data_IF_027104457953
#
_entry.id   IF_027104457953
#
_cell.length_a   1.000
_cell.length_b   1.000
_cell.length_c   1.000
_cell.angle_alpha   90.00
_cell.angle_beta   90.00
_cell.angle_gamma   90.00
#
_symmetry.space_group_name_H-M   'P 1'
#
loop_
_entity.id
_entity.type
_entity.pdbx_description
1 polymer ?
#
# COMPACT_ATOMS: atom_id res chain seq x y z
N UNK A 1 -8.30 -20.52 -5.49
CA UNK A 1 -7.32 -19.30 -5.85
C UNK A 1 -8.37 -18.62 -6.83
N UNK A 2 -8.99 -16.73 -6.32
CA UNK A 2 -10.04 -16.76 -6.89
C UNK A 2 -9.76 -16.15 -8.14
N UNK A 3 -9.98 -16.61 -9.35
CA UNK A 3 -9.48 -16.02 -10.60
C UNK A 3 -10.03 -14.83 -10.87
N UNK A 4 -10.55 -13.97 -10.43
CA UNK A 4 -11.67 -12.74 -10.94
C UNK A 4 -10.88 -11.70 -9.53
N UNK A 5 -10.15 -11.70 -8.82
CA UNK A 5 -8.92 -11.16 -8.24
C UNK A 5 -7.47 -11.34 -8.36
N UNK A 6 -6.85 -9.72 -8.71
CA UNK A 6 -5.02 -10.29 -8.33
C UNK A 6 -4.87 -10.75 -7.34
N UNK A 7 -3.62 -11.38 -7.14
CA UNK A 7 -2.69 -12.05 -5.64
C UNK A 7 -2.62 -10.50 -4.63
N UNK A 8 -2.19 -9.75 -5.44
CA UNK A 8 -2.45 -8.29 -4.46
C UNK A 8 -3.93 -7.83 -3.58
N UNK A 9 -4.66 -8.26 -4.60
CA UNK A 9 -6.25 -7.93 -3.75
C UNK A 9 -6.64 -8.92 -2.85
N UNK A 10 -6.10 -9.92 -2.99
CA UNK A 10 -6.45 -11.24 -2.12
C UNK A 10 -5.40 -10.94 -0.98
N UNK A 11 -3.93 -10.62 -1.16
CA UNK A 11 -3.57 -10.45 -0.19
C UNK A 11 -4.22 -9.16 0.71
N UNK A 12 -5.04 -7.99 -0.03
CA UNK A 12 -5.28 -6.41 1.10
C UNK A 12 -6.61 -6.72 1.76
N UNK A 13 -7.21 -8.29 1.01
CA UNK A 13 -8.44 -8.60 2.02
C UNK A 13 -8.13 -8.95 3.37
N UNK A 14 -6.83 -9.27 3.56
CA UNK A 14 -6.58 -10.18 4.55
C UNK A 14 -6.46 -8.72 5.97
N UNK A 15 -5.92 -7.31 5.63
CA UNK A 15 -6.12 -6.24 6.24
C UNK A 15 -7.61 -6.11 6.80
N UNK A 16 -7.74 -5.86 8.16
CA UNK A 16 -9.04 -5.42 8.56
C UNK A 16 -8.79 -3.84 8.67
N UNK A 17 -9.25 -3.43 7.62
CA UNK A 17 -9.44 -1.47 6.91
C UNK A 17 -9.79 -0.76 7.79
N UNK A 18 -10.89 -1.10 8.60
CA UNK A 18 -11.73 -0.51 9.53
C UNK A 18 -10.75 0.01 10.64
N UNK A 19 -9.91 -1.03 11.43
CA UNK A 19 -9.17 -1.02 12.25
C UNK A 19 -7.96 0.13 11.88
N UNK A 20 -7.53 -0.40 10.70
CA UNK A 20 -6.33 0.30 10.15
C UNK A 20 -6.69 1.56 10.16
N UNK A 21 -7.33 2.27 9.62
CA UNK A 21 -7.99 3.26 8.84
C UNK A 21 -8.40 4.24 10.65
N UNK A 22 -8.81 3.37 11.61
CA UNK A 22 -9.27 4.21 13.25
C UNK A 22 -8.13 4.27 14.00
N UNK A 23 -6.41 3.32 13.51
CA UNK A 23 -5.53 3.91 14.16
C UNK A 23 -4.87 4.59 13.19
N UNK A 24 -4.94 4.99 12.13
CA UNK A 24 -4.12 6.22 11.14
C UNK A 24 -5.13 7.46 11.89
N UNK A 25 -6.69 7.76 12.08
CA UNK A 25 -7.34 8.53 12.73
C UNK A 25 -6.32 8.62 14.34
N UNK A 26 -6.18 7.49 14.81
CA UNK A 26 -5.98 7.80 16.71
C UNK A 26 -4.45 8.44 16.60
N UNK A 27 -3.53 8.10 15.74
CA UNK A 27 -2.31 8.39 15.82
C UNK A 27 -2.18 9.51 14.77
N UNK A 28 -2.89 10.01 14.16
CA UNK A 28 -2.91 11.53 13.09
C UNK A 28 -2.10 11.24 11.79
N UNK A 29 -2.05 10.08 11.48
CA UNK A 29 -1.07 9.15 10.55
C UNK A 29 -1.20 10.20 9.06
N UNK A 30 -2.30 10.19 8.60
CA UNK A 30 -2.47 11.44 7.95
C UNK A 30 -2.20 13.20 8.03
N UNK A 31 -1.56 13.31 9.14
CA UNK A 31 -1.38 14.83 9.38
C UNK A 31 -0.41 15.61 8.72
N UNK A 32 -0.42 16.38 7.98
CA UNK A 32 0.06 17.10 6.95
C UNK A 32 0.59 16.09 5.37
N UNK A 33 -0.15 15.21 4.91
CA UNK A 33 -0.34 14.44 3.70
C UNK A 33 -0.71 15.51 2.60
N UNK A 34 -0.36 15.28 1.49
CA UNK A 34 -0.73 15.99 0.20
C UNK A 34 -1.14 15.30 -0.67
N UNK A 35 -0.56 14.39 -1.15
CA UNK A 35 -0.55 13.11 -2.27
C UNK A 35 -0.79 11.94 -1.93
N UNK A 36 0.29 11.12 -0.72
CA UNK A 36 0.11 9.89 -0.54
C UNK A 36 -0.02 9.94 1.16
N UNK A 37 -1.00 8.95 1.44
CA UNK A 37 -1.82 8.77 2.29
C UNK A 37 -1.43 7.11 3.09
N UNK A 38 -1.34 7.20 4.37
CA UNK A 38 -0.13 6.05 4.98
C UNK A 38 -1.51 4.52 4.35
N UNK A 39 -2.34 4.58 4.25
CA UNK A 39 -3.00 3.89 3.19
C UNK A 39 -2.75 3.26 2.35
N UNK A 40 -1.90 4.47 1.20
CA UNK A 40 -1.76 4.29 0.06
C UNK A 40 -0.38 4.03 0.22
N UNK A 41 0.59 4.79 1.21
CA UNK A 41 1.78 3.92 1.45
C UNK A 41 1.61 2.68 1.77
N UNK A 42 0.69 2.06 2.85
CA UNK A 42 0.71 0.47 2.95
C UNK A 42 0.75 -0.33 2.01
N UNK A 43 -0.14 -0.11 0.97
CA UNK A 43 -0.33 -0.75 0.03
C UNK A 43 0.88 -0.65 -1.27
N UNK A 44 1.69 0.34 -1.16
CA UNK A 44 3.25 0.08 -1.97
C UNK A 44 4.33 -0.52 -1.85
N UNK A 45 4.58 -0.51 0.02
CA UNK A 45 5.18 -1.45 0.83
C UNK A 45 4.80 -2.65 0.46
N UNK A 46 3.40 -2.81 0.59
CA UNK A 46 3.34 -4.20 0.94
C UNK A 46 3.25 -4.63 -0.71
N UNK A 47 2.99 -4.00 -1.94
CA UNK A 47 3.58 -4.51 -3.36
C UNK A 47 4.72 -4.55 -3.48
N UNK A 48 5.85 -3.49 -3.50
CA UNK A 48 6.93 -3.54 -2.85
C UNK A 48 7.80 -4.76 -2.23
N UNK A 49 7.14 -5.31 -1.42
CA UNK A 49 7.36 -6.88 -0.81
C UNK A 49 7.41 -7.75 -1.65
N UNK A 50 6.05 -8.10 -2.05
CA UNK A 50 5.54 -9.06 -2.84
C UNK A 50 6.51 -9.13 -4.35
N UNK A 51 6.67 -7.90 -5.19
CA UNK A 51 8.20 -8.01 -6.05
C UNK A 51 9.08 -7.38 -5.67
N UNK A 52 9.70 -8.19 -4.98
CA UNK A 52 11.27 -8.10 -4.51
C UNK A 52 11.70 -6.74 -4.54
N UNK A 53 11.15 -5.43 -4.52
CA UNK A 53 11.83 -4.04 -4.44
C UNK A 53 12.98 -4.06 -3.37
N UNK A 54 14.12 -3.80 -3.66
CA UNK A 54 15.28 -3.56 -2.53
C UNK A 54 15.40 -2.54 -2.25
N UNK A 55 15.08 -1.21 -2.57
CA UNK A 55 14.93 0.43 -1.98
C UNK A 55 14.02 1.09 -2.21
N UNK A 56 13.52 2.15 -1.56
CA UNK A 56 12.39 2.81 -2.02
C UNK A 56 12.92 3.47 -3.52
N UNK A 57 14.29 3.76 -4.13
CA UNK A 57 14.09 4.23 -5.73
C UNK A 57 13.87 3.11 -6.14
N UNK A 58 14.15 1.95 -6.34
CA UNK A 58 13.35 1.11 -6.78
C UNK A 58 12.19 0.48 -7.08
N UNK A 59 11.10 0.99 -5.90
CA UNK A 59 9.83 0.99 -5.50
C UNK A 59 9.26 2.57 -6.45
N UNK A 60 10.16 3.50 -6.53
CA UNK A 60 9.37 4.57 -7.27
C UNK A 60 9.54 4.53 -8.57
N UNK A 61 10.34 4.15 -9.01
CA UNK A 61 11.32 3.49 -10.64
C UNK A 61 10.14 2.88 -10.81
N UNK A 62 9.73 1.65 -10.21
CA UNK A 62 8.88 0.55 -10.95
C UNK A 62 7.04 1.07 -10.75
N UNK A 63 7.15 2.13 -10.16
CA UNK A 63 5.74 2.76 -10.05
C UNK A 63 5.48 3.61 -11.14
N UNK A 64 6.58 4.61 -11.51
CA UNK A 64 6.87 5.98 -12.39
C UNK A 64 6.79 5.37 -13.31
N UNK A 65 7.42 4.17 -13.78
CA UNK A 65 7.44 3.61 -15.11
C UNK A 65 6.02 3.51 -15.92
N UNK A 66 5.11 3.15 -15.14
CA UNK A 66 3.49 3.09 -16.03
C UNK A 66 3.05 4.29 -16.43
N UNK A 67 3.47 5.80 -16.46
CA UNK A 67 3.33 6.92 -17.17
C UNK A 67 3.29 6.80 -18.75
#
# INVERSE_FOLDING_TARGET
MNADKTLFAQIMDFLPWTTFDRYVDRYGGNRGVRTMTCAEQYRIMAFAQLTYRESLRDIEVCLGAQD
#
